data_IF_382553297473
#
_entry.id   IF_382553297473
#
_cell.length_a   1.000
_cell.length_b   1.000
_cell.length_c   1.000
_cell.angle_alpha   90.00
_cell.angle_beta   90.00
_cell.angle_gamma   90.00
#
_symmetry.space_group_name_H-M   'P 1'
#
loop_
_entity.id
_entity.type
_entity.pdbx_description
1 polymer ?
#
# COMPACT_ATOMS: atom_id res chain seq x y z
N UNK A 1 -8.86 -0.11 3.83
CA UNK A 1 -9.96 -0.18 2.38
C UNK A 1 -11.86 0.56 3.31
N UNK A 2 -11.99 -0.08 4.36
CA UNK A 2 -13.18 1.19 5.65
C UNK A 2 -13.47 2.34 5.02
N UNK A 3 -11.76 2.61 5.69
CA UNK A 3 -10.96 4.07 5.55
C UNK A 3 -11.85 5.00 4.01
N UNK A 4 -11.55 4.72 3.20
CA UNK A 4 -12.05 5.72 2.12
C UNK A 4 -13.19 5.55 1.74
N UNK A 5 -14.24 4.11 1.96
CA UNK A 5 -15.54 4.50 2.22
C UNK A 5 -16.32 4.67 3.15
N UNK A 6 -15.51 5.16 4.09
CA UNK A 6 -16.47 6.20 5.56
C UNK A 6 -15.81 7.51 4.77
N UNK A 7 -14.79 8.04 4.59
CA UNK A 7 -14.31 9.32 4.26
C UNK A 7 -14.33 10.30 3.33
N UNK A 8 -14.33 8.92 2.45
CA UNK A 8 -14.39 9.77 0.92
C UNK A 8 -15.47 9.16 0.35
N UNK A 9 -16.79 8.70 0.48
CA UNK A 9 -17.61 7.52 -0.16
C UNK A 9 -16.89 7.26 -1.21
N UNK A 10 -15.91 6.36 -1.45
CA UNK A 10 -15.14 5.61 -2.58
C UNK A 10 -15.21 4.26 -2.32
N UNK A 11 -15.64 3.86 -3.59
CA UNK A 11 -15.37 2.25 -3.74
C UNK A 11 -14.39 1.48 -3.74
N UNK A 12 -13.83 0.33 -3.40
CA UNK A 12 -12.82 0.35 -4.00
C UNK A 12 -12.46 0.07 -5.27
N UNK A 13 -13.63 0.18 -6.12
CA UNK A 13 -13.28 -0.27 -7.41
C UNK A 13 -12.60 1.23 -8.49
N UNK A 14 -12.91 2.18 -7.53
CA UNK A 14 -12.66 3.59 -8.02
C UNK A 14 -11.26 3.91 -7.27
N UNK A 15 -10.40 2.88 -6.68
CA UNK A 15 -9.57 3.32 -6.49
C UNK A 15 -7.99 2.69 -7.34
N UNK A 16 -7.13 3.30 -6.78
CA UNK A 16 -5.53 3.08 -7.61
C UNK A 16 -4.68 2.04 -7.79
N UNK A 17 -5.40 1.20 -6.45
CA UNK A 17 -4.94 -0.09 -5.88
C UNK A 17 -5.88 -0.95 -6.39
N UNK A 18 -6.79 -0.77 -6.56
CA UNK A 18 -7.94 -1.95 -7.65
C UNK A 18 -7.18 -2.18 -8.95
N UNK A 19 -7.06 -1.06 -9.45
CA UNK A 19 -6.48 -1.14 -11.27
C UNK A 19 -4.94 -1.81 -10.85
N UNK A 20 -4.27 -1.54 -9.97
CA UNK A 20 -2.66 -1.88 -9.79
C UNK A 20 -3.01 -3.13 -10.16
N UNK A 21 -3.71 -3.89 -9.01
CA UNK A 21 -4.21 -5.23 -8.60
C UNK A 21 -4.05 -6.24 -10.33
N UNK A 22 -5.55 -5.40 -10.94
CA UNK A 22 -6.29 -5.85 -12.08
C UNK A 22 -4.76 -6.31 -13.14
N UNK A 23 -3.90 -4.62 -13.40
CA UNK A 23 -2.91 -4.70 -13.83
C UNK A 23 -1.84 -5.78 -14.17
N UNK A 24 -1.23 -5.92 -12.95
CA UNK A 24 -0.43 -7.29 -11.98
C UNK A 24 -0.70 -8.17 -12.63
N UNK A 25 -2.08 -8.82 -12.36
CA UNK A 25 -2.87 -9.91 -12.55
C UNK A 25 -2.67 -10.09 -13.98
N UNK A 26 -2.71 -8.97 -15.06
CA UNK A 26 -2.81 -9.02 -16.34
C UNK A 26 -1.62 -9.34 -16.60
N UNK A 27 -0.60 -8.82 -16.33
CA UNK A 27 0.73 -9.04 -16.93
C UNK A 27 1.72 -9.94 -16.75
N UNK A 28 1.09 -11.05 -15.10
CA UNK A 28 1.59 -11.74 -15.48
C UNK A 28 0.55 -13.11 -16.08
N UNK A 29 -0.43 -13.03 -16.20
CA UNK A 29 -1.50 -13.77 -17.57
C UNK A 29 -0.95 -13.49 -18.46
N UNK A 30 -0.36 -12.77 -18.88
CA UNK A 30 0.60 -12.09 -20.41
C UNK A 30 2.25 -13.10 -20.33
N UNK A 31 2.62 -13.62 -19.07
CA UNK A 31 4.06 -14.27 -19.23
C UNK A 31 4.95 -13.40 -19.43
N UNK A 32 4.60 -11.90 -18.98
CA UNK A 32 6.11 -10.97 -18.63
C UNK A 32 6.61 -11.46 -17.32
N UNK A 33 8.12 -11.62 -17.70
CA UNK A 33 9.17 -12.17 -16.96
C UNK A 33 8.98 -11.20 -15.35
N UNK A 34 8.90 -10.12 -15.36
CA UNK A 34 9.40 -9.21 -14.44
C UNK A 34 8.78 -8.56 -13.88
N UNK A 35 7.65 -9.16 -13.12
CA UNK A 35 5.87 -8.00 -12.73
C UNK A 35 5.84 -9.38 -10.83
N UNK A 36 6.50 -7.95 -10.07
CA UNK A 36 5.95 -7.83 -8.97
C UNK A 36 5.19 -7.34 -8.20
N UNK A 37 4.19 -7.84 -7.50
CA UNK A 37 3.23 -6.75 -6.80
C UNK A 37 3.47 -7.17 -5.24
N UNK A 38 3.29 -6.25 -4.87
CA UNK A 38 3.55 -6.05 -3.38
C UNK A 38 2.56 -4.93 -2.85
N UNK A 39 1.53 -5.59 -2.19
CA UNK A 39 0.42 -4.58 -1.65
C UNK A 39 1.06 -4.16 -0.05
N UNK A 40 0.64 -3.14 0.16
CA UNK A 40 0.76 -3.28 1.69
C UNK A 40 -0.80 -3.47 2.43
N UNK A 41 -0.20 -3.88 3.76
CA UNK A 41 -1.57 -4.44 4.76
C UNK A 41 -1.30 -3.47 5.65
N UNK A 42 -2.42 -2.89 6.55
CA UNK A 42 -1.93 -2.39 7.78
C UNK A 42 -1.12 -1.06 7.76
N UNK A 43 -0.64 -0.27 6.74
CA UNK A 43 0.14 0.92 6.48
C UNK A 43 -0.97 2.15 6.72
N UNK A 44 -0.36 3.54 7.30
CA UNK A 44 -1.09 4.42 7.23
C UNK A 44 -2.02 4.69 8.41
N UNK A 45 -1.01 4.87 9.08
CA UNK A 45 -1.18 5.48 10.87
C UNK A 45 -0.63 6.55 10.98
N UNK A 46 -1.10 7.56 11.30
CA UNK A 46 0.34 8.81 12.33
C UNK A 46 0.32 8.16 13.28
N UNK A 47 1.55 8.95 13.94
CA UNK A 47 2.05 8.73 15.50
C UNK A 47 1.05 8.75 16.19
N UNK A 48 -0.45 9.40 16.12
CA UNK A 48 -1.01 9.15 17.18
C UNK A 48 -2.53 7.87 17.34
N UNK A 49 -1.78 7.37 16.13
CA UNK A 49 -2.62 5.98 16.04
C UNK A 49 -4.07 6.31 15.09
N UNK A 50 -4.32 7.87 14.88
CA UNK A 50 -5.52 7.56 13.45
C UNK A 50 -4.84 6.92 12.38
N UNK A 51 -5.71 6.22 11.56
CA UNK A 51 -6.04 5.61 10.42
C UNK A 51 -5.61 6.96 9.29
N UNK A 52 -5.26 7.22 8.26
CA UNK A 52 -4.60 7.94 7.47
C UNK A 52 -4.15 7.61 6.06
N UNK A 53 -4.27 6.83 4.66
CA UNK A 53 -3.43 6.00 3.77
C UNK A 53 -2.13 6.86 3.16
N UNK A 54 -2.12 8.01 3.38
CA UNK A 54 -1.27 8.57 3.51
C UNK A 54 -0.15 9.01 4.09
N UNK A 55 -0.62 7.92 5.39
CA UNK A 55 0.75 8.80 6.38
C UNK A 55 1.32 7.29 6.68
N UNK A 56 2.08 6.95 5.97
CA UNK A 56 3.13 5.96 5.67
C UNK A 56 4.43 6.28 5.82
N UNK A 57 5.44 5.51 6.05
CA UNK A 57 6.64 6.14 5.75
C UNK A 57 6.99 5.08 5.06
N UNK A 58 7.80 4.99 3.93
CA UNK A 58 8.58 4.07 3.13
C UNK A 58 9.36 3.28 4.36
N UNK A 59 10.07 3.68 4.85
CA UNK A 59 10.78 3.24 5.57
C UNK A 59 10.17 2.89 7.09
N UNK A 60 11.25 1.91 7.71
CA UNK A 60 10.43 1.29 8.87
C UNK A 60 12.08 2.68 10.04
N UNK A 61 11.40 3.40 10.68
CA UNK A 61 12.09 4.22 11.49
C UNK A 61 13.29 3.53 12.35
N UNK A 62 12.42 2.21 13.26
CA UNK A 62 13.49 1.56 13.96
C UNK A 62 14.39 0.28 13.10
N UNK A 63 13.99 -0.12 12.20
CA UNK A 63 14.89 -0.65 11.25
C UNK A 63 15.88 -0.13 10.84
N UNK A 64 15.68 1.46 10.06
CA UNK A 64 16.74 1.66 10.18
C UNK A 64 17.92 2.61 10.63
N UNK A 65 17.75 2.86 11.67
CA UNK A 65 18.03 3.05 13.04
C UNK A 65 19.22 1.84 13.32
N UNK A 66 18.21 0.74 13.48
CA UNK A 66 19.47 -0.54 13.63
C UNK A 66 20.47 -0.83 12.59
N UNK A 67 19.97 -0.65 11.58
CA UNK A 67 20.74 -0.80 10.30
C UNK A 67 21.97 0.16 10.28
N UNK A 68 21.70 1.36 10.35
CA UNK A 68 22.59 2.47 10.74
C UNK A 68 23.92 2.40 12.05
N UNK A 69 23.31 1.49 13.29
CA UNK A 69 24.11 1.12 14.06
C UNK A 69 25.07 0.15 14.11
N UNK A 70 24.90 -1.12 13.30
CA UNK A 70 25.84 -2.22 12.61
C UNK A 70 26.96 -1.23 11.78
#
# INVERSE_FOLDING_TARGET
MLWWKENRKTDLKQTNAYYIKQLSDKLKKSEFKFVEYIATENRGYRTNGDRHPHSWSIVDPVGLINWMLQ
#
